data_IF_113806978618
#
_entry.id   IF_113806978618
#
_cell.length_a   1.000
_cell.length_b   1.000
_cell.length_c   1.000
_cell.angle_alpha   90.00
_cell.angle_beta   90.00
_cell.angle_gamma   90.00
#
_symmetry.space_group_name_H-M   'P 1'
#
loop_
_entity.id
_entity.type
_entity.pdbx_description
1 polymer ?
#
# COMPACT_ATOMS: atom_id res chain seq x y z
N UNK A 1 14.09 45.76 -20.74
CA UNK A 1 14.61 44.94 -20.65
C UNK A 1 14.84 43.95 -19.13
N UNK A 2 14.96 44.85 -18.08
CA UNK A 2 15.34 44.48 -16.61
C UNK A 2 14.10 43.81 -16.09
N UNK A 3 12.68 44.69 -16.41
CA UNK A 3 11.64 44.67 -15.38
C UNK A 3 11.10 42.98 -16.14
N UNK A 4 11.09 42.54 -17.24
CA UNK A 4 11.11 41.28 -17.89
C UNK A 4 11.46 40.06 -17.09
N UNK A 5 13.55 40.42 -17.10
CA UNK A 5 13.63 39.46 -16.21
C UNK A 5 13.65 38.94 -14.81
N UNK A 6 13.31 40.50 -14.23
CA UNK A 6 12.51 40.30 -13.16
C UNK A 6 11.25 39.10 -12.81
N UNK A 7 10.42 39.37 -13.40
CA UNK A 7 9.04 39.04 -13.58
C UNK A 7 9.11 37.49 -14.00
N UNK A 8 9.79 36.58 -15.01
CA UNK A 8 10.30 35.82 -15.07
C UNK A 8 10.58 34.83 -14.10
N UNK A 9 11.55 35.53 -13.32
CA UNK A 9 12.22 34.36 -11.81
C UNK A 9 11.53 34.50 -11.05
N UNK A 10 9.94 35.41 -10.66
CA UNK A 10 8.99 35.18 -10.22
C UNK A 10 7.95 34.11 -10.33
N UNK A 11 7.97 33.60 -11.79
CA UNK A 11 6.96 32.68 -11.89
C UNK A 11 7.76 30.94 -11.78
N UNK A 12 9.25 31.54 -12.22
CA UNK A 12 9.99 30.13 -11.76
C UNK A 12 9.79 29.83 -10.14
N UNK A 13 9.64 30.57 -9.62
CA UNK A 13 9.49 30.46 -7.95
C UNK A 13 8.13 29.26 -7.50
N UNK A 14 7.12 29.90 -8.41
CA UNK A 14 5.97 29.29 -7.80
C UNK A 14 5.55 28.41 -8.70
N UNK A 15 6.28 27.80 -9.41
CA UNK A 15 6.35 26.36 -10.51
C UNK A 15 6.59 24.99 -9.78
N UNK A 16 6.86 25.55 -8.50
CA UNK A 16 7.46 23.99 -7.63
C UNK A 16 6.90 23.48 -6.41
N UNK A 17 4.99 24.10 -6.49
CA UNK A 17 4.25 23.38 -5.58
C UNK A 17 2.93 23.13 -6.19
N UNK A 18 3.14 22.93 -7.31
CA UNK A 18 1.98 21.38 -8.09
C UNK A 18 2.22 20.49 -9.04
N UNK A 19 3.38 19.58 -8.33
CA UNK A 19 2.99 17.76 -8.14
C UNK A 19 1.97 17.70 -7.35
N UNK A 20 0.96 18.07 -7.32
CA UNK A 20 -0.03 17.05 -6.99
C UNK A 20 0.13 15.98 -7.45
N UNK A 21 0.88 14.59 -6.26
CA UNK A 21 0.93 13.17 -6.55
C UNK A 21 -0.49 12.83 -5.68
N UNK A 22 -1.31 12.89 -7.13
CA UNK A 22 -2.53 11.84 -6.17
C UNK A 22 -1.88 10.75 -6.65
N UNK A 23 -1.31 10.12 -5.24
CA UNK A 23 -0.88 8.86 -4.91
C UNK A 23 -1.35 9.01 -3.10
N UNK A 24 -2.30 8.78 -2.74
CA UNK A 24 -2.34 8.84 -1.29
C UNK A 24 -3.85 8.91 -0.98
N UNK A 25 -5.12 8.72 -1.65
CA UNK A 25 -6.48 8.52 -1.06
C UNK A 25 -7.01 7.62 -1.39
N UNK A 26 -6.16 6.47 -0.68
CA UNK A 26 -6.99 5.18 -0.64
C UNK A 26 -7.56 4.75 0.94
N UNK A 27 -7.64 5.97 1.90
CA UNK A 27 -7.60 5.64 3.25
C UNK A 27 -9.20 5.49 3.85
N UNK A 28 -10.12 6.56 2.87
CA UNK A 28 -11.81 6.63 3.15
C UNK A 28 -12.40 5.91 2.97
N UNK A 29 -12.23 4.23 1.63
CA UNK A 29 -12.67 3.92 1.39
C UNK A 29 -13.02 2.08 1.95
N UNK A 30 -11.46 2.05 3.18
CA UNK A 30 -11.40 0.89 3.53
C UNK A 30 -12.21 0.63 5.00
N UNK A 31 -12.81 1.53 5.78
CA UNK A 31 -13.41 1.77 6.53
C UNK A 31 -15.14 1.64 6.34
N UNK A 32 -15.26 2.28 5.21
CA UNK A 32 -16.90 2.77 4.82
C UNK A 32 -17.22 1.06 4.48
N UNK A 33 -16.32 0.34 3.48
CA UNK A 33 -16.16 -1.29 2.90
C UNK A 33 -16.46 -1.91 4.42
N UNK A 34 -15.95 -1.52 5.25
CA UNK A 34 -15.68 -2.60 6.73
C UNK A 34 -16.99 -2.58 7.36
N UNK A 35 -17.52 -1.30 7.73
CA UNK A 35 -18.44 -1.20 7.73
C UNK A 35 -20.19 -1.44 7.60
N UNK A 36 -20.14 -2.02 6.31
CA UNK A 36 -21.11 -2.59 5.60
C UNK A 36 -21.12 -3.80 5.22
N UNK A 37 -19.83 -4.33 5.56
CA UNK A 37 -19.72 -5.69 6.13
C UNK A 37 -19.91 -6.38 7.10
N UNK A 38 -19.67 -5.51 8.25
CA UNK A 38 -19.90 -5.67 9.66
C UNK A 38 -21.34 -5.69 9.69
N UNK A 39 -22.18 -4.92 9.54
CA UNK A 39 -23.56 -4.81 9.67
C UNK A 39 -24.20 -5.44 8.50
N UNK A 40 -23.49 -6.53 7.45
CA UNK A 40 -24.72 -7.33 7.05
C UNK A 40 -23.88 -8.89 7.95
N UNK A 41 -23.40 -8.60 8.84
CA UNK A 41 -22.76 -9.98 9.46
C UNK A 41 -21.96 -10.96 8.80
N UNK A 42 -21.57 -10.38 7.45
CA UNK A 42 -20.27 -11.05 6.73
C UNK A 42 -19.13 -10.58 7.01
N UNK A 43 -18.05 -11.30 7.54
CA UNK A 43 -16.51 -10.50 7.27
C UNK A 43 -16.28 -9.46 6.13
N UNK A 44 -15.81 -8.64 6.35
CA UNK A 44 -15.68 -7.42 5.03
C UNK A 44 -14.66 -8.02 3.90
N UNK A 45 -15.22 -8.81 2.74
CA UNK A 45 -14.41 -8.71 1.79
C UNK A 45 -13.87 -8.01 0.77
N UNK A 46 -12.71 -7.39 1.56
CA UNK A 46 -11.84 -6.52 0.81
C UNK A 46 -10.89 -7.12 -0.10
N UNK A 47 -10.68 -6.62 -1.01
CA UNK A 47 -9.98 -7.17 -2.17
C UNK A 47 -8.25 -6.99 -1.57
N UNK A 48 -7.91 -8.44 -1.09
CA UNK A 48 -6.24 -7.85 -0.60
C UNK A 48 -5.43 -7.29 -1.45
N UNK A 49 -4.46 -6.66 -1.09
CA UNK A 49 -3.32 -6.48 -1.92
C UNK A 49 -2.29 -7.06 -2.14
N UNK A 50 -2.33 -7.61 -3.18
CA UNK A 50 -1.21 -8.35 -3.99
C UNK A 50 0.20 -7.89 -3.88
N UNK A 51 0.75 -8.68 -2.76
CA UNK A 51 2.29 -9.14 -2.40
C UNK A 51 2.86 -9.46 -3.45
N UNK A 52 4.43 -9.18 -2.75
CA UNK A 52 5.50 -9.38 -3.95
C UNK A 52 6.52 -10.89 -3.32
N UNK A 53 5.72 -12.00 -3.67
CA UNK A 53 6.40 -13.14 -2.60
C UNK A 53 7.72 -13.60 -3.34
N UNK A 54 8.45 -14.02 -2.57
CA UNK A 54 10.13 -14.57 -3.15
C UNK A 54 9.85 -15.57 -4.19
N UNK A 55 8.70 -16.83 -3.99
CA UNK A 55 8.33 -18.01 -4.26
C UNK A 55 7.57 -17.51 -5.62
N UNK A 56 7.54 -16.27 -5.96
CA UNK A 56 6.25 -15.79 -7.31
C UNK A 56 7.02 -16.29 -8.62
N UNK A 57 5.77 -17.19 -9.00
CA UNK A 57 6.38 -17.20 -10.83
C UNK A 57 6.90 -18.65 -11.37
N UNK A 58 6.93 -19.25 -12.26
CA UNK A 58 7.09 -20.76 -12.51
C UNK A 58 8.12 -21.29 -12.32
N UNK A 59 9.03 -20.22 -11.85
CA UNK A 59 10.60 -20.67 -11.36
C UNK A 59 10.55 -20.23 -9.63
N UNK A 60 10.17 -19.75 -9.03
CA UNK A 60 9.85 -19.14 -7.89
C UNK A 60 9.91 -20.62 -7.09
N UNK A 61 11.55 -20.37 -5.82
CA UNK A 61 11.85 -21.23 -4.85
C UNK A 61 11.50 -20.58 -3.54
N UNK A 62 10.90 -21.80 -2.79
CA UNK A 62 10.74 -21.76 -1.12
C UNK A 62 11.79 -21.41 -0.80
N UNK A 63 11.88 -19.91 0.20
CA UNK A 63 13.28 -19.80 1.46
C UNK A 63 13.12 -20.98 2.42
N UNK A 64 14.10 -22.28 2.46
CA UNK A 64 13.88 -23.13 3.43
C UNK A 64 14.00 -22.12 5.02
N UNK A 65 14.58 -21.09 5.25
CA UNK A 65 14.43 -20.34 6.40
C UNK A 65 13.56 -19.64 6.84
N UNK A 66 13.11 -18.87 6.03
CA UNK A 66 11.35 -19.13 5.94
C UNK A 66 10.98 -19.68 6.47
N UNK A 67 10.43 -20.81 5.94
CA UNK A 67 9.76 -21.90 5.88
C UNK A 67 9.91 -22.84 7.35
N UNK A 68 10.77 -22.24 7.67
CA UNK A 68 11.46 -22.86 9.42
C UNK A 68 10.61 -22.20 10.22
N UNK A 69 10.61 -20.65 10.31
CA UNK A 69 10.60 -19.47 10.61
C UNK A 69 8.63 -19.63 10.87
N UNK A 70 8.45 -20.12 10.29
CA UNK A 70 6.77 -20.13 9.29
C UNK A 70 6.21 -21.39 10.35
N UNK A 71 6.73 -22.22 10.43
CA UNK A 71 6.63 -23.40 10.98
C UNK A 71 6.30 -23.18 12.36
N UNK A 72 7.59 -22.44 13.13
CA UNK A 72 7.44 -21.89 14.51
C UNK A 72 6.55 -21.48 14.60
N UNK A 73 6.44 -19.72 14.18
CA UNK A 73 4.70 -19.58 14.69
C UNK A 73 3.79 -20.17 14.57
N UNK A 74 3.16 -20.96 13.74
CA UNK A 74 2.19 -21.95 13.55
C UNK A 74 2.05 -22.84 14.53
N UNK A 75 3.59 -23.56 14.87
CA UNK A 75 3.04 -24.35 16.48
C UNK A 75 2.86 -23.58 17.78
N UNK A 76 3.79 -22.35 18.01
CA UNK A 76 4.20 -21.18 19.10
C UNK A 76 2.54 -20.96 19.08
N UNK A 77 2.04 -20.47 18.28
CA UNK A 77 0.95 -19.57 18.14
C UNK A 77 -0.65 -19.85 18.22
N UNK A 78 -0.68 -20.71 16.45
CA UNK A 78 -2.10 -20.96 15.68
C UNK A 78 -2.55 -21.92 15.85
N UNK A 79 -1.53 -23.08 16.62
CA UNK A 79 -1.86 -24.54 16.25
C UNK A 79 -2.67 -25.16 17.06
N UNK A 80 -3.27 -24.17 18.30
CA UNK A 80 -4.11 -24.62 19.74
C UNK A 80 -5.86 -24.39 19.34
N UNK A 81 -5.63 -24.08 18.38
CA UNK A 81 -7.38 -23.05 18.05
C UNK A 81 -7.65 -23.60 16.70
#
# INVERSE_FOLDING_TARGET
MKKLVTSIALFAAIGCSFTVASAAEESHDLATKTEHAIAGGHFPVIKPEEQSWSFAGPFGKYDKGQLQRGLKVYKEVCSAC
#
